data_IF_383793302273
#
_entry.id   IF_383793302273
#
_cell.length_a   1.000
_cell.length_b   1.000
_cell.length_c   1.000
_cell.angle_alpha   90.00
_cell.angle_beta   90.00
_cell.angle_gamma   90.00
#
_symmetry.space_group_name_H-M   'P 1'
#
loop_
_entity.id
_entity.type
_entity.pdbx_description
1 polymer ?
#
# COMPACT_ATOMS: atom_id res chain seq x y z
N UNK A 1 -19.47 -41.09 -19.44
CA UNK A 1 -20.72 -39.59 -19.01
C UNK A 1 -21.25 -40.13 -17.83
N UNK A 2 -21.86 -41.23 -17.86
CA UNK A 2 -22.83 -42.04 -16.70
C UNK A 2 -21.25 -41.75 -15.11
N UNK A 3 -20.61 -42.18 -15.40
CA UNK A 3 -19.70 -42.05 -14.35
C UNK A 3 -19.41 -40.70 -13.98
N UNK A 4 -19.06 -39.72 -14.63
CA UNK A 4 -18.72 -38.41 -14.24
C UNK A 4 -20.45 -37.68 -13.79
N UNK A 5 -21.47 -38.60 -14.05
CA UNK A 5 -23.00 -37.91 -13.33
C UNK A 5 -23.05 -38.44 -12.01
N UNK A 6 -22.06 -39.65 -11.78
CA UNK A 6 -22.04 -40.54 -10.38
C UNK A 6 -21.86 -39.94 -9.45
N UNK A 7 -20.62 -39.44 -9.97
CA UNK A 7 -19.22 -38.88 -9.32
C UNK A 7 -20.38 -37.55 -8.74
N UNK A 8 -20.79 -36.82 -9.70
CA UNK A 8 -21.19 -35.59 -9.50
C UNK A 8 -21.74 -35.40 -8.09
N UNK A 9 -23.08 -36.66 -8.03
CA UNK A 9 -24.12 -36.89 -7.34
C UNK A 9 -23.57 -37.33 -5.84
N UNK A 10 -22.21 -38.10 -5.72
CA UNK A 10 -21.84 -38.45 -4.50
C UNK A 10 -21.35 -37.33 -3.78
N UNK A 11 -20.67 -36.36 -4.33
CA UNK A 11 -19.84 -35.59 -4.01
C UNK A 11 -21.30 -34.68 -3.11
N UNK A 12 -21.80 -33.93 -3.81
CA UNK A 12 -23.03 -33.31 -3.27
C UNK A 12 -24.14 -33.67 -2.12
N UNK A 13 -23.63 -34.99 -1.88
CA UNK A 13 -24.25 -35.95 -0.75
C UNK A 13 -23.38 -36.32 0.70
N UNK A 14 -22.17 -36.47 0.31
CA UNK A 14 -21.29 -36.90 1.54
C UNK A 14 -20.69 -35.22 2.50
N UNK A 15 -21.69 -34.90 3.41
CA UNK A 15 -21.43 -34.38 4.67
C UNK A 15 -21.08 -35.58 5.28
N UNK A 16 -20.14 -36.50 5.61
CA UNK A 16 -20.45 -37.43 6.52
C UNK A 16 -18.64 -38.28 6.51
N UNK A 17 -17.90 -38.70 8.00
CA UNK A 17 -17.38 -39.06 8.53
C UNK A 17 -16.27 -39.92 7.43
N UNK A 18 -15.11 -39.82 7.68
CA UNK A 18 -14.11 -40.59 7.36
C UNK A 18 -14.18 -42.14 7.90
N UNK A 19 -14.79 -43.10 6.69
CA UNK A 19 -14.69 -44.72 7.28
C UNK A 19 -13.95 -45.09 6.11
N UNK A 20 -13.11 -45.90 6.70
CA UNK A 20 -11.90 -46.46 5.85
C UNK A 20 -12.34 -48.02 4.94
N UNK A 21 -12.61 -47.81 3.37
CA UNK A 21 -13.68 -48.49 3.13
C UNK A 21 -12.64 -48.83 1.62
N UNK A 22 -11.68 -49.74 1.55
CA UNK A 22 -10.36 -50.41 1.02
C UNK A 22 -11.48 -51.03 -0.56
N UNK A 23 -11.77 -50.44 -1.41
CA UNK A 23 -12.25 -51.04 -2.58
C UNK A 23 -11.55 -50.97 -3.85
N UNK A 24 -11.05 -52.49 -4.02
CA UNK A 24 -10.56 -52.59 -5.11
C UNK A 24 -11.26 -52.96 -6.51
N UNK A 25 -10.69 -52.13 -7.74
CA UNK A 25 -11.55 -52.71 -8.87
C UNK A 25 -10.15 -53.22 -9.91
N UNK A 26 -10.64 -53.92 -10.23
CA UNK A 26 -9.20 -54.64 -11.01
C UNK A 26 -9.44 -54.69 -12.65
N UNK A 27 -9.16 -54.21 -13.74
CA UNK A 27 -9.24 -53.99 -14.81
C UNK A 27 -7.67 -54.08 -15.45
N UNK A 28 -7.08 -55.75 -15.89
CA UNK A 28 -6.30 -55.37 -16.97
C UNK A 28 -4.87 -54.70 -16.57
N UNK A 29 -3.87 -55.29 -17.35
CA UNK A 29 -2.65 -54.61 -16.93
C UNK A 29 -1.92 -53.13 -16.45
N UNK A 30 -3.22 -52.58 -16.13
CA UNK A 30 -3.21 -50.87 -15.48
C UNK A 30 -2.52 -50.91 -13.98
N UNK A 31 -2.10 -49.90 -13.51
CA UNK A 31 -1.60 -49.72 -12.36
C UNK A 31 -2.93 -49.36 -11.51
N UNK A 32 -3.20 -50.22 -10.24
CA UNK A 32 -3.98 -49.87 -9.29
C UNK A 32 -3.90 -48.81 -8.54
N UNK A 33 -4.81 -47.74 -8.75
CA UNK A 33 -4.41 -46.23 -7.82
C UNK A 33 -5.76 -46.72 -6.66
N UNK A 34 -5.55 -46.35 -5.93
CA UNK A 34 -6.69 -46.67 -4.70
C UNK A 34 -7.74 -45.35 -4.73
N UNK A 35 -8.75 -45.64 -4.29
CA UNK A 35 -10.09 -44.15 -4.31
C UNK A 35 -9.46 -43.17 -3.79
N UNK A 36 -8.64 -43.33 -2.33
CA UNK A 36 -7.69 -42.26 -2.05
C UNK A 36 -7.11 -41.51 -2.85
N UNK A 37 -5.85 -42.30 -3.84
CA UNK A 37 -5.17 -41.57 -4.70
C UNK A 37 -5.78 -40.64 -5.81
N UNK A 38 -7.29 -41.70 -6.18
CA UNK A 38 -7.65 -41.38 -7.10
C UNK A 38 -9.03 -39.43 -6.56
N UNK A 39 -9.19 -39.58 -5.57
CA UNK A 39 -9.53 -38.35 -4.95
C UNK A 39 -8.56 -37.62 -4.52
N UNK A 40 -6.83 -37.76 -3.90
CA UNK A 40 -6.22 -37.34 -4.06
C UNK A 40 -5.62 -36.47 -5.28
N UNK A 41 -5.51 -36.85 -6.52
CA UNK A 41 -5.85 -37.05 -7.74
C UNK A 41 -6.49 -36.04 -7.88
N UNK A 42 -7.97 -36.36 -8.08
CA UNK A 42 -9.09 -35.36 -8.32
C UNK A 42 -8.91 -34.40 -7.81
N UNK A 43 -8.58 -34.33 -5.72
CA UNK A 43 -8.94 -33.16 -5.80
C UNK A 43 -7.35 -31.81 -5.89
N UNK A 44 -5.82 -32.67 -6.43
CA UNK A 44 -5.27 -31.89 -7.12
C UNK A 44 -5.17 -31.72 -8.35
N UNK A 45 -6.16 -32.17 -9.20
CA UNK A 45 -6.85 -31.52 -10.62
C UNK A 45 -7.71 -30.98 -10.50
N UNK A 46 -8.50 -30.55 -8.99
CA UNK A 46 -9.27 -29.96 -9.37
C UNK A 46 -8.58 -28.50 -8.90
N UNK A 47 -8.01 -28.67 -7.51
CA UNK A 47 -6.89 -27.89 -7.02
C UNK A 47 -6.11 -27.03 -7.96
N UNK A 48 -5.60 -27.45 -9.12
CA UNK A 48 -4.87 -27.11 -9.88
C UNK A 48 -5.54 -26.45 -11.30
N UNK A 49 -6.98 -26.69 -11.33
CA UNK A 49 -7.93 -26.06 -12.40
C UNK A 49 -8.81 -24.96 -11.76
N UNK A 50 -8.16 -24.08 -10.73
CA UNK A 50 -9.16 -23.12 -10.30
C UNK A 50 -8.19 -22.49 -11.08
N UNK A 51 -8.95 -21.88 -12.51
CA UNK A 51 -8.10 -20.62 -12.91
C UNK A 51 -7.23 -19.71 -12.51
N UNK A 52 -6.56 -19.80 -12.16
CA UNK A 52 -5.88 -18.55 -11.57
C UNK A 52 -5.79 -17.59 -12.74
N UNK A 53 -6.55 -16.20 -12.88
CA UNK A 53 -5.79 -15.53 -14.30
C UNK A 53 -4.77 -14.25 -13.64
N UNK A 54 -4.17 -15.15 -12.53
CA UNK A 54 -2.54 -14.35 -12.60
C UNK A 54 -2.21 -14.00 -13.64
N UNK A 55 -1.64 -12.82 -14.01
CA UNK A 55 -0.91 -12.71 -15.36
C UNK A 55 0.51 -12.84 -15.13
N UNK A 56 0.92 -13.66 -16.17
CA UNK A 56 2.64 -13.88 -16.20
C UNK A 56 3.14 -12.96 -16.56
N UNK A 57 3.84 -11.89 -15.97
CA UNK A 57 4.51 -10.75 -15.54
C UNK A 57 5.66 -11.02 -15.69
N UNK A 58 6.82 -10.31 -16.35
CA UNK A 58 8.31 -9.70 -16.53
C UNK A 58 8.35 -8.07 -15.50
N UNK A 59 9.12 -7.94 -14.28
CA UNK A 59 8.96 -6.88 -14.12
C UNK A 59 10.26 -6.48 -14.78
N UNK A 60 11.30 -7.02 -15.16
CA UNK A 60 11.99 -6.39 -16.59
C UNK A 60 11.60 -5.55 -17.66
N UNK A 61 10.24 -5.75 -18.43
CA UNK A 61 9.29 -5.76 -19.21
C UNK A 61 9.10 -3.87 -18.92
N UNK A 62 8.84 -3.61 -17.98
CA UNK A 62 8.75 -2.27 -16.84
C UNK A 62 9.60 -1.72 -16.30
N UNK A 63 10.95 -1.94 -17.28
CA UNK A 63 12.33 -1.31 -17.18
C UNK A 63 12.45 0.20 -17.67
N UNK A 64 12.84 1.27 -17.17
CA UNK A 64 13.20 2.45 -18.53
C UNK A 64 14.42 3.19 -17.79
N UNK A 65 15.24 3.93 -18.36
CA UNK A 65 16.47 4.26 -18.15
C UNK A 65 16.18 5.39 -17.47
N UNK A 66 16.05 4.92 -16.17
CA UNK A 66 16.35 6.51 -15.22
C UNK A 66 17.60 6.93 -14.65
N UNK A 67 18.20 7.90 -14.83
CA UNK A 67 19.55 8.54 -14.37
C UNK A 67 19.07 8.98 -13.30
N UNK A 68 20.47 9.39 -12.74
CA UNK A 68 20.18 9.82 -11.33
C UNK A 68 19.98 11.49 -11.22
N UNK A 69 20.44 12.23 -12.33
CA UNK A 69 20.29 13.29 -12.44
C UNK A 69 18.64 13.72 -12.61
N UNK A 70 17.85 12.66 -13.05
CA UNK A 70 16.73 12.70 -13.35
C UNK A 70 15.74 12.77 -12.34
N UNK A 71 16.21 12.52 -11.09
CA UNK A 71 15.65 11.84 -9.66
C UNK A 71 15.58 13.45 -8.76
N UNK A 72 14.53 13.84 -8.22
CA UNK A 72 14.54 15.21 -7.83
C UNK A 72 14.64 14.73 -6.33
N UNK A 73 15.94 15.47 -5.84
CA UNK A 73 16.39 15.12 -4.71
C UNK A 73 16.57 16.00 -3.75
N UNK A 74 15.78 16.80 -4.13
CA UNK A 74 14.99 18.44 -3.27
C UNK A 74 13.45 18.73 -3.77
N UNK A 75 12.49 19.63 -3.08
CA UNK A 75 11.60 20.25 -3.59
C UNK A 75 11.49 21.52 -4.29
N UNK A 76 10.72 21.23 -5.07
CA UNK A 76 10.99 22.85 -5.39
C UNK A 76 10.83 23.83 -4.50
N UNK A 77 10.74 25.60 -4.69
CA UNK A 77 10.45 26.09 -3.61
C UNK A 77 8.99 26.50 -3.32
N UNK A 78 8.07 26.32 -4.93
CA UNK A 78 6.76 26.62 -4.66
C UNK A 78 6.13 25.10 -5.43
N UNK A 79 5.27 24.31 -4.06
CA UNK A 79 4.73 22.93 -4.69
C UNK A 79 4.24 22.56 -6.07
N UNK A 80 3.18 23.84 -6.04
CA UNK A 80 2.29 23.41 -7.68
C UNK A 80 3.47 24.31 -8.57
N UNK A 81 4.52 24.48 -8.55
CA UNK A 81 5.02 25.10 -9.69
C UNK A 81 6.24 23.59 -10.89
N UNK A 82 5.71 22.35 -10.36
CA UNK A 82 6.01 21.13 -10.75
C UNK A 82 5.57 20.89 -11.86
N UNK A 83 5.85 20.53 -12.83
CA UNK A 83 4.91 19.87 -14.27
C UNK A 83 4.08 18.54 -13.92
N UNK A 84 3.16 19.10 -14.78
CA UNK A 84 2.12 17.91 -14.92
C UNK A 84 1.84 17.39 -16.09
N UNK A 85 1.91 16.71 -16.28
CA UNK A 85 1.88 15.76 -17.50
C UNK A 85 0.04 15.20 -17.45
N UNK A 86 -0.02 15.34 -18.41
CA UNK A 86 -1.88 14.96 -18.94
C UNK A 86 -1.66 13.97 -20.17
N UNK A 87 -2.51 12.74 -19.44
CA UNK A 87 -2.79 11.75 -20.11
C UNK A 87 -4.31 11.35 -20.53
N UNK A 88 -4.93 11.58 -21.85
CA UNK A 88 -6.10 11.11 -21.97
C UNK A 88 -6.06 10.82 -23.44
N UNK A 89 -6.68 9.59 -23.69
CA UNK A 89 -6.93 9.02 -25.28
C UNK A 89 -5.65 8.78 -25.75
N UNK A 90 -4.82 9.02 -25.26
CA UNK A 90 -3.61 8.59 -25.97
C UNK A 90 -2.72 10.07 -26.63
N UNK A 91 -3.45 10.88 -25.81
CA UNK A 91 -2.50 12.08 -26.56
C UNK A 91 -2.02 12.49 -25.12
N UNK A 92 -0.86 13.28 -25.17
CA UNK A 92 0.19 13.93 -23.69
C UNK A 92 0.15 15.02 -24.16
N UNK A 93 -0.73 16.06 -23.03
CA UNK A 93 -0.37 17.28 -22.78
C UNK A 93 1.27 17.78 -22.05
N UNK A 94 1.81 18.52 -21.76
CA UNK A 94 2.24 19.61 -20.48
C UNK A 94 1.46 20.51 -20.53
N UNK A 95 1.58 20.64 -18.62
CA UNK A 95 1.30 22.17 -18.00
C UNK A 95 2.07 21.92 -16.61
N UNK A 96 1.68 23.08 -15.96
CA UNK A 96 2.14 23.28 -14.42
C UNK A 96 1.06 22.67 -13.74
N UNK A 97 1.60 22.24 -12.58
CA UNK A 97 0.61 21.50 -11.86
C UNK A 97 -0.76 22.17 -10.94
N UNK A 98 -0.33 23.86 -10.84
CA UNK A 98 -0.79 25.06 -11.02
C UNK A 98 -2.33 24.73 -11.18
N UNK A 99 -2.50 24.40 -12.89
CA UNK A 99 -3.32 24.22 -13.87
C UNK A 99 -3.84 22.71 -13.56
N UNK A 100 -3.97 22.01 -13.03
CA UNK A 100 -4.66 20.89 -12.41
C UNK A 100 -6.07 21.62 -12.25
N UNK A 101 -7.06 21.68 -11.46
CA UNK A 101 -7.82 22.53 -11.46
C UNK A 101 -9.09 22.45 -12.82
N UNK A 102 -8.03 23.55 -13.65
CA UNK A 102 -8.76 23.80 -15.12
C UNK A 102 -8.83 22.28 -16.26
N UNK A 103 -7.73 21.27 -15.43
CA UNK A 103 -7.85 20.25 -15.98
C UNK A 103 -9.21 18.87 -15.78
N UNK A 104 -9.49 19.28 -14.36
CA UNK A 104 -10.04 18.17 -13.73
C UNK A 104 -12.01 18.41 -14.14
N UNK A 105 -13.27 17.56 -14.80
CA UNK A 105 -14.29 17.38 -14.35
C UNK A 105 -14.94 17.91 -13.71
N UNK A 106 -15.68 19.27 -13.86
CA UNK A 106 -16.78 19.55 -12.45
C UNK A 106 -17.23 18.71 -11.51
N UNK A 107 -17.95 19.13 -10.56
CA UNK A 107 -18.43 18.12 -10.07
C UNK A 107 -17.66 16.92 -9.78
N UNK A 108 -16.63 16.39 -9.52
CA UNK A 108 -16.00 15.49 -9.42
C UNK A 108 -15.37 14.65 -7.95
N UNK A 109 -15.75 13.66 -7.83
CA UNK A 109 -15.07 13.96 -6.25
C UNK A 109 -13.75 13.47 -6.29
N UNK A 110 -13.16 14.05 -5.46
CA UNK A 110 -11.29 13.37 -5.61
C UNK A 110 -11.06 13.25 -3.90
N UNK A 111 -10.15 11.89 -4.08
CA UNK A 111 -10.15 11.34 -2.85
C UNK A 111 -8.59 11.70 -2.80
N UNK A 112 -8.19 11.57 -1.34
CA UNK A 112 -6.55 11.93 -0.70
C UNK A 112 -6.20 11.02 0.01
N UNK A 113 -5.00 10.29 0.32
CA UNK A 113 -4.52 9.49 1.84
C UNK A 113 -3.96 10.57 2.51
N UNK A 114 -5.34 11.19 3.37
CA UNK A 114 -4.51 12.07 4.98
C UNK A 114 -3.66 11.34 5.66
N UNK A 115 -3.14 10.38 5.36
CA UNK A 115 -2.23 10.03 6.65
C UNK A 115 -0.88 10.68 6.91
N UNK A 116 -0.39 11.14 7.75
CA UNK A 116 0.69 11.89 8.23
C UNK A 116 2.08 11.28 8.55
N UNK A 117 3.39 11.46 8.33
CA UNK A 117 4.32 11.04 7.91
C UNK A 117 4.78 10.65 9.68
N UNK A 118 5.67 9.67 10.44
CA UNK A 118 5.76 9.90 11.80
C UNK A 118 7.44 10.07 11.38
N UNK A 119 8.46 10.63 12.21
CA UNK A 119 9.86 10.61 12.30
C UNK A 119 10.24 9.26 12.95
N UNK A 120 10.35 8.23 12.41
CA UNK A 120 10.40 6.64 12.60
C UNK A 120 11.80 5.90 12.23
N UNK A 121 12.32 7.07 12.11
CA UNK A 121 13.67 6.53 12.05
C UNK A 121 14.96 7.25 13.33
N UNK A 122 15.19 6.33 13.85
CA UNK A 122 15.83 6.56 15.47
C UNK A 122 17.52 5.94 15.15
N UNK A 123 18.39 6.87 15.67
CA UNK A 123 19.79 6.44 16.08
C UNK A 123 20.01 5.98 17.62
N UNK A 124 20.67 4.83 17.40
CA UNK A 124 21.09 4.67 18.32
C UNK A 124 22.77 4.31 18.70
N UNK A 125 23.20 4.50 19.89
CA UNK A 125 24.74 4.08 20.07
C UNK A 125 24.81 2.68 21.48
N UNK A 126 25.61 1.82 20.95
CA UNK A 126 26.34 0.89 22.06
C UNK A 126 27.41 1.36 22.71
N UNK A 127 27.58 0.75 24.01
CA UNK A 127 28.43 0.78 24.74
C UNK A 127 29.77 1.00 24.30
N UNK A 128 29.99 0.04 22.74
CA UNK A 128 31.13 0.18 22.28
C UNK A 128 31.43 1.37 21.36
N UNK A 129 30.54 2.38 21.22
CA UNK A 129 30.04 3.61 20.31
C UNK A 129 30.00 3.39 18.99
N UNK A 130 29.08 2.12 18.65
CA UNK A 130 29.12 2.05 17.71
C UNK A 130 27.52 2.52 17.06
N UNK A 131 27.55 3.03 15.94
CA UNK A 131 26.16 3.45 15.65
C UNK A 131 24.79 2.40 14.91
N UNK A 132 23.87 2.24 15.86
CA UNK A 132 22.59 1.42 14.83
C UNK A 132 21.68 2.40 14.21
N UNK A 133 21.13 2.17 13.22
CA UNK A 133 19.81 2.76 12.98
C UNK A 133 18.58 1.96 13.08
N UNK A 134 17.67 2.29 13.54
CA UNK A 134 16.64 1.52 13.96
C UNK A 134 15.31 2.69 13.19
N UNK A 135 14.50 1.61 11.88
CA UNK A 135 13.90 2.35 11.24
C UNK A 135 12.48 1.34 11.98
N UNK A 136 11.36 2.21 12.10
CA UNK A 136 9.79 1.37 12.36
C UNK A 136 9.48 1.40 11.53
N UNK A 137 8.79 -0.19 11.42
CA UNK A 137 7.91 -0.23 10.22
C UNK A 137 6.32 -0.19 10.62
N UNK A 138 6.17 -1.27 11.51
CA UNK A 138 5.05 -1.48 12.64
C UNK A 138 4.71 -1.92 13.81
N UNK A 139 3.45 -1.36 14.36
CA UNK A 139 3.92 -1.81 15.72
C UNK A 139 3.36 -3.35 15.86
N UNK A 140 3.75 -4.03 16.80
CA UNK A 140 4.01 -5.46 17.02
C UNK A 140 3.09 -5.27 18.65
N UNK A 141 3.76 -4.39 19.85
CA UNK A 141 2.76 -4.55 20.71
C UNK A 141 2.56 -3.68 21.20
N UNK A 142 2.14 -2.52 22.00
CA UNK A 142 -0.04 -2.97 20.88
C UNK A 142 0.28 -3.37 19.74
N UNK A 143 -0.63 -4.02 18.98
CA UNK A 143 -0.85 -4.15 17.68
C UNK A 143 -1.31 -2.58 17.04
N UNK A 144 -2.33 -2.22 16.98
CA UNK A 144 -3.04 -0.87 17.02
C UNK A 144 -2.13 0.16 16.68
N UNK A 145 -2.04 0.87 15.94
CA UNK A 145 -1.28 2.09 15.78
C UNK A 145 -1.43 2.87 16.58
N UNK A 146 -2.73 3.30 16.78
CA UNK A 146 -3.02 4.48 17.76
C UNK A 146 -2.94 4.00 19.65
N UNK A 147 -3.08 2.68 19.61
CA UNK A 147 -2.39 2.29 21.08
C UNK A 147 -1.22 2.44 21.32
N UNK A 148 -0.48 2.13 20.33
CA UNK A 148 0.87 2.25 20.44
C UNK A 148 1.86 3.37 20.06
N UNK A 149 1.10 4.30 19.41
CA UNK A 149 1.30 5.33 19.39
C UNK A 149 1.22 6.53 20.91
N UNK A 150 -0.08 5.60 21.49
CA UNK A 150 -0.06 6.12 22.86
C UNK A 150 0.41 5.91 24.29
N UNK A 151 0.89 4.60 24.10
CA UNK A 151 1.81 4.06 25.20
C UNK A 151 3.04 4.82 25.36
N UNK A 152 2.94 4.63 26.92
CA UNK A 152 3.95 6.24 27.75
C UNK A 152 4.93 5.33 28.35
N UNK A 153 5.47 4.27 28.58
CA UNK A 153 6.44 3.25 28.71
C UNK A 153 7.29 2.09 28.00
N UNK A 154 6.37 2.21 27.35
CA UNK A 154 6.85 0.44 26.30
C UNK A 154 5.92 0.59 25.63
N UNK A 155 6.87 0.17 23.65
CA UNK A 155 5.90 -0.58 22.87
C UNK A 155 6.78 -1.14 21.89
N UNK A 156 6.22 -2.48 21.52
CA UNK A 156 7.54 -3.21 20.62
C UNK A 156 6.93 -2.79 19.18
N UNK A 157 8.01 -2.93 18.17
CA UNK A 157 8.02 -2.46 16.70
C UNK A 157 8.74 -3.67 15.69
N UNK A 158 8.16 -3.97 14.70
CA UNK A 158 8.63 -4.72 13.75
C UNK A 158 9.70 -3.46 13.62
N UNK A 159 11.48 -3.52 12.66
CA UNK A 159 11.79 -2.30 12.33
C UNK A 159 12.99 -2.94 11.41
N UNK A 160 13.20 -2.06 10.66
CA UNK A 160 14.59 -2.47 9.88
C UNK A 160 15.93 -1.99 10.37
N UNK A 161 17.04 -2.97 10.74
CA UNK A 161 18.05 -2.54 11.28
C UNK A 161 18.84 -2.04 10.62
N UNK A 162 19.40 -0.79 10.31
CA UNK A 162 20.79 -0.83 9.69
C UNK A 162 22.06 -0.87 10.64
N UNK A 163 22.71 -1.37 9.52
CA UNK A 163 23.98 -1.99 10.56
C UNK A 163 23.77 -3.36 11.35
N UNK A 164 23.02 -3.68 11.02
CA UNK A 164 22.42 -5.38 11.48
C UNK A 164 23.34 -5.93 12.60
N UNK A 165 24.62 -6.21 11.78
CA UNK A 165 25.56 -7.41 11.91
C UNK A 165 25.98 -6.64 13.40
N UNK A 166 26.11 -5.27 13.39
CA UNK A 166 26.55 -4.37 14.72
C UNK A 166 25.98 -4.99 16.18
N UNK A 167 24.51 -4.99 15.84
CA UNK A 167 23.84 -5.35 17.44
C UNK A 167 24.00 -6.61 17.72
N UNK A 168 24.83 -6.83 18.64
CA UNK A 168 24.61 -8.44 19.21
C UNK A 168 23.83 -8.61 20.19
N UNK A 169 22.42 -7.85 20.45
CA UNK A 169 21.37 -7.99 21.50
C UNK A 169 21.55 -7.46 22.85
N UNK A 170 23.07 -6.27 22.95
CA UNK A 170 22.82 -5.38 24.14
C UNK A 170 22.30 -4.44 23.44
N UNK A 171 21.83 -3.97 25.44
CA UNK A 171 20.83 -2.82 25.50
C UNK A 171 21.27 -1.36 24.62
N UNK A 172 20.48 -0.98 23.86
CA UNK A 172 20.91 0.34 23.20
C UNK A 172 20.30 1.86 24.04
N UNK A 173 21.30 2.84 23.79
CA UNK A 173 20.88 3.73 24.08
C UNK A 173 20.49 5.12 23.02
N UNK A 174 19.54 5.88 23.28
CA UNK A 174 19.68 7.24 22.54
C UNK A 174 20.79 8.06 21.67
N UNK A 175 21.27 7.85 20.35
CA UNK A 175 21.73 8.65 20.02
C UNK A 175 21.51 10.21 19.29
N UNK A 176 21.78 10.98 19.28
CA UNK A 176 21.89 12.32 18.23
C UNK A 176 23.16 12.57 18.24
N UNK A 177 23.69 12.68 16.86
CA UNK A 177 24.80 13.49 15.87
C UNK A 177 25.16 15.00 16.68
N UNK A 178 25.96 15.05 17.67
CA UNK A 178 26.07 17.19 18.13
C UNK A 178 25.35 16.86 19.47
N UNK A 179 25.00 18.21 19.83
CA UNK A 179 24.53 17.80 21.44
C UNK A 179 23.03 17.68 21.53
N UNK A 180 22.85 16.02 22.50
CA UNK A 180 21.34 16.23 22.41
C UNK A 180 20.98 16.97 23.18
N UNK A 181 19.66 16.90 22.75
CA UNK A 181 18.39 18.11 23.27
C UNK A 181 17.93 17.61 24.73
N UNK A 182 17.82 18.57 25.36
CA UNK A 182 17.24 18.29 27.16
C UNK A 182 16.05 17.11 27.30
N UNK A 183 15.32 17.55 26.54
CA UNK A 183 14.32 17.02 26.51
C UNK A 183 14.52 15.55 26.33
N UNK A 184 14.99 15.24 24.55
CA UNK A 184 15.70 14.02 24.43
C UNK A 184 16.43 13.28 25.87
N UNK A 185 16.97 13.58 26.52
CA UNK A 185 18.06 13.43 27.46
C UNK A 185 17.16 12.96 28.35
N UNK A 186 15.87 13.60 28.87
CA UNK A 186 15.04 13.31 30.19
C UNK A 186 14.17 12.52 30.04
N UNK A 187 14.42 11.79 28.17
CA UNK A 187 13.26 10.22 27.83
C UNK A 187 14.37 9.77 28.26
N UNK A 188 15.41 9.51 28.17
CA UNK A 188 16.05 7.92 28.46
C UNK A 188 15.73 7.03 27.58
N UNK A 189 15.74 7.47 26.59
CA UNK A 189 15.28 6.43 25.45
C UNK A 189 16.07 4.83 24.91
N UNK A 190 15.54 3.73 25.00
CA UNK A 190 16.71 3.15 24.79
C UNK A 190 16.01 2.07 23.76
N UNK A 191 16.58 1.07 23.22
CA UNK A 191 16.43 -0.26 22.31
C UNK A 191 16.52 -1.45 22.55
N UNK A 192 15.83 -2.71 22.92
CA UNK A 192 16.07 -3.87 23.31
C UNK A 192 15.87 -4.76 21.98
N UNK A 193 16.64 -5.78 21.27
CA UNK A 193 16.12 -6.37 20.26
C UNK A 193 15.84 -8.02 21.13
N UNK A 194 14.76 -8.31 20.73
CA UNK A 194 13.43 -9.42 20.88
C UNK A 194 13.84 -10.45 20.05
N UNK A 195 13.97 -9.98 18.69
CA UNK A 195 13.81 -11.33 17.91
C UNK A 195 14.27 -10.28 16.03
N UNK A 196 15.00 -11.26 16.10
CA UNK A 196 16.05 -10.74 14.51
C UNK A 196 15.60 -11.84 13.63
N UNK A 197 15.45 -11.55 12.15
CA UNK A 197 15.22 -11.98 10.99
C UNK A 197 16.09 -11.30 9.94
N UNK A 198 16.91 -11.15 9.30
CA UNK A 198 17.83 -11.13 8.19
C UNK A 198 18.02 -9.23 9.18
N UNK A 199 17.81 -8.21 8.14
CA UNK A 199 17.73 -6.64 8.23
C UNK A 199 16.68 -6.35 9.17
N UNK A 200 15.85 -7.09 9.64
CA UNK A 200 14.42 -6.89 10.25
C UNK A 200 14.37 -7.26 11.59
N UNK A 201 13.65 -7.25 12.62
CA UNK A 201 13.51 -7.61 13.66
C UNK A 201 12.83 -6.79 14.60
N UNK A 202 11.94 -7.69 15.77
CA UNK A 202 11.60 -6.82 16.73
C UNK A 202 12.18 -6.18 17.80
N UNK A 203 11.75 -5.01 17.80
CA UNK A 203 12.74 -3.97 18.99
C UNK A 203 11.41 -3.51 19.61
N UNK A 204 12.05 -3.41 21.21
CA UNK A 204 11.34 -2.90 22.48
C UNK A 204 12.06 -1.82 22.77
N UNK A 205 11.18 -0.79 22.97
CA UNK A 205 11.79 0.60 22.99
C UNK A 205 11.44 0.88 24.92
N UNK A 206 11.99 1.62 25.00
CA UNK A 206 11.17 1.85 26.44
C UNK A 206 11.87 3.60 26.84
N UNK A 207 11.34 4.38 27.22
CA UNK A 207 11.55 5.59 28.27
C UNK A 207 10.62 6.12 29.73
N UNK A 208 11.67 7.21 29.86
CA UNK A 208 10.76 7.61 30.97
C UNK A 208 9.85 8.89 30.49
N UNK A 209 9.42 9.48 31.88
CA UNK A 209 9.06 10.75 32.04
C UNK A 209 7.38 10.64 31.48
N UNK A 210 6.67 9.59 30.48
CA UNK A 210 5.11 9.28 30.79
C UNK A 210 4.62 9.82 29.29
N UNK A 211 5.55 10.01 28.26
CA UNK A 211 5.57 11.12 27.03
C UNK A 211 4.52 9.86 26.32
N UNK A 212 3.55 10.10 25.37
CA UNK A 212 3.14 8.87 24.36
C UNK A 212 4.36 8.46 23.54
N UNK A 213 4.51 7.55 23.08
CA UNK A 213 5.55 6.89 21.96
C UNK A 213 5.37 8.23 20.82
N UNK A 214 4.23 8.53 19.99
CA UNK A 214 4.35 9.36 19.07
C UNK A 214 4.88 10.47 19.55
N UNK A 215 4.84 11.16 20.68
CA UNK A 215 6.02 12.47 21.13
C UNK A 215 7.45 12.06 21.13
N UNK A 216 7.58 11.13 21.54
CA UNK A 216 9.18 10.51 21.85
C UNK A 216 9.83 10.15 20.29
N UNK A 217 8.94 10.06 19.36
CA UNK A 217 9.12 9.83 18.11
C UNK A 217 9.35 11.59 16.96
N UNK A 218 8.44 12.22 17.84
CA UNK A 218 8.72 13.71 17.43
C UNK A 218 10.15 14.55 18.05
N UNK A 219 10.79 14.13 19.07
CA UNK A 219 11.69 14.09 19.85
C UNK A 219 13.04 13.83 19.47
N UNK A 220 13.15 12.07 19.12
CA UNK A 220 14.34 11.61 18.86
C UNK A 220 14.58 11.13 17.29
N UNK A 221 12.87 11.06 16.58
CA UNK A 221 13.27 10.63 15.09
C UNK A 221 13.25 11.42 14.19
N UNK A 222 13.83 11.03 12.99
CA UNK A 222 13.99 11.71 11.73
C UNK A 222 13.04 11.28 11.15
N UNK A 223 12.73 12.02 9.93
CA UNK A 223 11.76 11.91 8.78
C UNK A 223 12.39 11.09 7.60
N UNK A 224 11.37 9.56 7.60
CA UNK A 224 12.82 8.39 6.75
C UNK A 224 12.00 9.39 5.54
N UNK A 225 13.24 9.37 4.91
CA UNK A 225 13.11 9.89 3.20
C UNK A 225 13.54 8.75 2.60
N UNK A 226 13.32 8.36 1.15
CA UNK A 226 13.23 7.13 0.54
C UNK A 226 14.47 7.47 0.02
N UNK A 227 15.47 5.94 0.23
CA UNK A 227 16.51 5.91 0.07
C UNK A 227 17.26 6.28 -1.25
N UNK A 228 16.47 6.28 -2.29
CA UNK A 228 16.75 6.81 -4.08
C UNK A 228 17.29 8.79 -4.08
N UNK A 229 16.87 8.79 -2.68
CA UNK A 229 16.99 10.30 -2.96
C UNK A 229 18.81 10.60 -2.75
N UNK A 230 19.69 9.35 -1.92
CA UNK A 230 20.80 9.18 -1.73
C UNK A 230 21.56 10.86 -1.31
N UNK A 231 20.43 10.99 0.00
CA UNK A 231 20.86 11.86 0.68
C UNK A 231 20.81 11.60 1.96
N UNK A 232 20.92 12.49 3.26
CA UNK A 232 20.23 12.11 4.51
C UNK A 232 19.21 13.13 4.84
N UNK A 233 18.37 12.91 5.56
CA UNK A 233 17.13 13.90 5.90
C UNK A 233 17.71 15.24 6.69
N UNK A 234 17.42 16.06 5.91
CA UNK A 234 17.33 17.04 6.70
C UNK A 234 16.50 17.97 6.97
N UNK A 235 16.25 19.49 7.94
CA UNK A 235 15.50 20.56 8.63
C UNK A 235 14.54 20.37 7.10
N UNK A 236 14.51 20.51 6.62
CA UNK A 236 13.42 20.96 5.32
C UNK A 236 12.80 19.75 5.06
N UNK A 237 12.98 18.71 4.94
CA UNK A 237 12.11 17.33 5.06
C UNK A 237 11.06 17.19 6.46
N UNK A 238 11.32 17.62 7.27
CA UNK A 238 9.80 17.66 8.15
C UNK A 238 8.83 18.29 7.62
N UNK A 239 8.87 19.45 7.24
CA UNK A 239 7.99 20.06 6.50
C UNK A 239 7.58 19.66 5.11
N UNK A 240 8.65 19.26 4.37
CA UNK A 240 8.06 19.27 2.39
C UNK A 240 7.82 17.97 2.83
N UNK A 241 8.62 16.83 2.97
CA UNK A 241 7.74 15.39 3.09
C UNK A 241 6.46 15.20 3.91
N UNK A 242 5.76 16.34 3.92
CA UNK A 242 4.29 16.09 4.27
C UNK A 242 3.34 16.72 3.36
N UNK A 243 1.87 16.05 3.54
CA UNK A 243 1.28 17.07 2.32
C UNK A 243 0.71 17.60 3.62
N UNK A 244 -0.06 19.13 2.68
CA UNK A 244 -0.81 19.78 3.73
C UNK A 244 -2.14 19.13 4.16
N UNK A 245 -2.62 18.37 3.93
CA UNK A 245 -3.83 17.73 4.13
C UNK A 245 -3.62 16.69 5.50
N UNK A 246 -2.07 16.21 5.60
CA UNK A 246 -1.93 15.22 6.65
C UNK A 246 -2.47 15.43 7.94
N UNK A 247 -3.20 14.96 8.28
CA UNK A 247 -4.07 14.66 9.68
C UNK A 247 -3.53 13.32 10.51
N UNK A 248 -3.75 11.73 9.90
CA UNK A 248 -3.75 10.78 11.14
C UNK A 248 -2.30 10.23 11.14
N UNK A 249 -1.42 10.41 12.54
CA UNK A 249 -0.13 9.51 12.20
C UNK A 249 -0.38 8.59 12.57
N UNK A 250 1.02 8.11 11.23
CA UNK A 250 1.18 6.25 11.22
C UNK A 250 1.53 5.82 10.52
N UNK A 251 2.09 6.38 9.23
CA UNK A 251 2.84 6.62 7.86
C UNK A 251 4.20 6.50 8.24
N UNK A 252 5.15 5.79 7.40
CA UNK A 252 6.45 6.03 7.30
C UNK A 252 6.78 6.32 6.22
N UNK A 253 6.35 6.58 5.05
CA UNK A 253 6.11 7.52 3.41
C UNK A 253 4.73 8.45 3.84
N UNK A 254 5.78 9.71 2.92
CA UNK A 254 4.37 10.00 2.74
C UNK A 254 3.72 9.82 1.20
N UNK A 255 2.04 10.14 1.19
CA UNK A 255 1.54 9.90 0.00
C UNK A 255 1.84 10.55 -0.66
N UNK A 256 3.27 10.91 -1.69
CA UNK A 256 4.47 11.56 -2.39
C UNK A 256 3.67 12.03 -3.86
N UNK A 257 2.08 11.85 -4.21
CA UNK A 257 1.48 12.92 -4.83
C UNK A 257 0.98 13.86 -4.87
N UNK A 258 0.57 13.55 -3.36
CA UNK A 258 0.06 14.82 -2.19
C UNK A 258 0.78 16.17 -2.45
N UNK A 259 2.00 15.98 -2.35
CA UNK A 259 3.21 17.07 -1.72
C UNK A 259 3.28 18.41 -2.95
N UNK A 260 2.57 18.16 -4.25
CA UNK A 260 2.40 19.17 -5.23
C UNK A 260 1.35 20.20 -4.68
N UNK A 261 0.32 19.84 -4.23
CA UNK A 261 -0.87 20.38 -3.64
C UNK A 261 -0.38 21.60 -3.02
N UNK A 262 -1.13 23.15 -3.21
CA UNK A 262 -1.23 23.98 -2.27
C UNK A 262 -2.85 24.01 -1.80
N UNK A 263 -2.43 25.41 -0.93
CA UNK A 263 -3.98 25.87 -0.79
C UNK A 263 -5.03 26.68 -1.81
N UNK A 264 -4.25 26.93 -3.02
CA UNK A 264 -4.60 28.26 -3.43
C UNK A 264 -4.76 27.01 -5.18
N UNK A 265 -4.15 25.72 -5.11
CA UNK A 265 -4.87 24.50 -6.05
C UNK A 265 -6.03 23.73 -5.37
N UNK A 266 -6.23 23.63 -4.04
CA UNK A 266 -7.38 23.01 -3.49
C UNK A 266 -8.40 24.09 -3.33
N UNK A 267 -8.85 25.85 -2.92
CA UNK A 267 -9.69 26.29 -3.60
C UNK A 267 -9.93 26.26 -5.03
N UNK A 268 -8.84 26.25 -5.79
CA UNK A 268 -9.40 25.93 -7.29
C UNK A 268 -9.96 24.74 -7.41
N UNK A 269 -9.58 23.80 -7.12
CA UNK A 269 -10.51 22.71 -7.12
C UNK A 269 -12.12 22.84 -6.27
N UNK A 270 -12.24 23.28 -5.19
CA UNK A 270 -13.21 23.68 -4.40
C UNK A 270 -13.90 24.48 -5.09
N UNK A 271 -13.25 25.63 -6.56
CA UNK A 271 -14.12 26.65 -7.19
C UNK A 271 -14.76 25.79 -8.27
N UNK A 272 -14.40 24.79 -8.19
CA UNK A 272 -15.24 24.03 -9.54
C UNK A 272 -15.95 22.93 -9.13
N UNK A 273 -16.41 22.90 -7.72
CA UNK A 273 -17.38 21.80 -7.12
C UNK A 273 -17.12 20.70 -7.11
N UNK A 274 -15.74 20.48 -7.29
CA UNK A 274 -15.25 19.33 -6.65
C UNK A 274 -15.18 18.89 -5.85
N UNK A 275 -15.51 18.09 -5.05
CA UNK A 275 -15.75 17.32 -3.43
C UNK A 275 -14.37 16.78 -3.16
N UNK A 276 -13.82 17.09 -2.18
CA UNK A 276 -12.81 16.69 -1.42
C UNK A 276 -12.94 15.59 -0.29
N UNK A 277 -12.69 14.35 -0.21
CA UNK A 277 -12.92 13.35 0.74
C UNK A 277 -11.47 12.83 1.07
N UNK A 278 -11.27 11.90 1.98
CA UNK A 278 -10.22 11.10 2.45
C UNK A 278 -10.55 9.92 2.86
N UNK A 279 -9.28 9.25 2.71
CA UNK A 279 -9.27 7.51 3.21
C UNK A 279 -7.57 8.07 4.11
N UNK A 280 -7.65 6.71 4.64
CA UNK A 280 -6.50 6.80 5.73
C UNK A 280 -5.80 5.67 5.46
N UNK A 281 -4.71 5.36 4.53
CA UNK A 281 -3.77 4.39 4.03
C UNK A 281 -2.48 4.58 5.62
N UNK A 282 -1.77 3.76 5.63
CA UNK A 282 -0.60 3.98 6.57
C UNK A 282 0.27 3.10 5.69
N UNK A 283 1.16 3.90 4.88
CA UNK A 283 2.33 3.40 4.09
C UNK A 283 3.54 2.84 4.86
N UNK A 284 4.01 1.62 4.62
CA UNK A 284 5.20 0.69 5.01
C UNK A 284 5.96 1.32 4.20
N UNK A 285 7.53 1.05 5.13
CA UNK A 285 8.65 1.28 4.29
C UNK A 285 8.92 0.48 3.00
N UNK A 286 8.29 -0.89 3.17
CA UNK A 286 7.98 -2.04 1.68
C UNK A 286 8.12 -0.99 0.62
N UNK A 287 7.06 -0.06 0.22
CA UNK A 287 7.35 0.66 -0.64
C UNK A 287 8.16 1.47 -1.51
N UNK A 288 9.62 1.46 -0.71
CA UNK A 288 11.15 1.64 -0.86
C UNK A 288 11.65 0.82 -1.45
N UNK A 289 11.34 -0.65 -1.81
CA UNK A 289 12.12 -1.48 -2.11
C UNK A 289 11.71 -1.74 -3.80
N UNK A 290 12.66 -2.40 -4.56
CA UNK A 290 12.47 -2.66 -5.80
C UNK A 290 11.88 -3.81 -5.63
N UNK A 291 11.15 -4.73 -6.35
CA UNK A 291 10.52 -5.83 -6.79
C UNK A 291 11.97 -6.61 -7.07
N UNK A 292 12.29 -7.78 -6.57
CA UNK A 292 13.55 -8.75 -6.84
C UNK A 292 13.71 -9.80 -7.40
N UNK A 293 12.07 -10.40 -7.58
CA UNK A 293 11.87 -11.60 -8.38
C UNK A 293 11.53 -11.26 -9.82
N UNK A 294 12.19 -11.53 -10.46
CA UNK A 294 11.74 -11.57 -12.37
C UNK A 294 10.29 -11.76 -12.45
N UNK A 295 9.71 -12.79 -11.59
CA UNK A 295 8.38 -12.80 -12.14
C UNK A 295 7.72 -12.31 -10.63
N UNK A 296 6.74 -11.06 -11.51
CA UNK A 296 5.72 -10.47 -10.98
C UNK A 296 4.93 -11.44 -9.48
N UNK A 297 4.53 -12.64 -9.86
CA UNK A 297 3.42 -13.39 -9.11
C UNK A 297 4.61 -13.59 -7.92
N UNK A 298 5.49 -14.20 -8.05
CA UNK A 298 6.80 -14.82 -6.85
C UNK A 298 6.57 -13.51 -5.89
N UNK A 299 6.39 -12.29 -5.95
CA UNK A 299 6.83 -10.87 -5.40
C UNK A 299 5.52 -11.24 -4.06
N UNK A 300 5.98 -10.25 -2.85
CA UNK A 300 4.97 -9.79 -1.29
C UNK A 300 4.75 -9.25 -1.22
N UNK A 301 3.45 -8.49 -1.77
CA UNK A 301 3.25 -7.13 -1.02
C UNK A 301 3.01 -7.76 0.54
N UNK A 302 3.39 -6.24 1.17
CA UNK A 302 3.42 -6.06 2.57
C UNK A 302 1.25 -6.07 2.88
N UNK A 303 1.20 -6.38 3.77
CA UNK A 303 -0.28 -5.73 4.28
C UNK A 303 -0.43 -4.58 4.78
N UNK A 304 -0.67 -3.07 4.29
CA UNK A 304 -1.33 -2.11 4.51
C UNK A 304 -2.41 -1.81 4.88
N UNK A 305 -2.89 -1.24 6.45
CA UNK A 305 -4.16 -0.79 7.31
C UNK A 305 -4.60 0.48 6.84
N UNK A 306 -5.88 0.54 6.66
CA UNK A 306 -6.54 1.48 5.70
C UNK A 306 -7.83 1.86 6.70
N UNK A 307 -7.95 3.35 6.67
CA UNK A 307 -9.66 3.16 6.95
C UNK A 307 -10.63 3.85 5.95
N UNK A 308 -12.07 4.13 5.87
CA UNK A 308 -12.27 4.64 5.10
C UNK A 308 -13.65 4.91 6.34
N UNK A 309 -14.44 6.47 6.01
CA UNK A 309 -15.25 6.74 7.18
C UNK A 309 -16.57 6.46 6.02
N UNK A 310 -17.74 6.03 6.88
CA UNK A 310 -18.85 5.56 6.78
C UNK A 310 -19.67 7.07 5.65
N UNK A 311 -19.21 8.00 5.94
CA UNK A 311 -19.72 9.31 5.01
C UNK A 311 -19.10 9.12 3.51
N UNK A 312 -17.73 8.93 3.46
CA UNK A 312 -17.55 8.64 2.33
C UNK A 312 -18.00 7.60 1.58
N UNK A 313 -18.11 6.43 2.10
CA UNK A 313 -18.76 5.19 1.66
C UNK A 313 -20.02 5.31 1.14
N UNK A 314 -20.82 6.24 1.66
CA UNK A 314 -22.66 6.95 1.36
C UNK A 314 -21.91 7.79 0.14
N UNK A 315 -21.00 8.91 0.15
CA UNK A 315 -20.59 9.05 -1.26
C UNK A 315 -20.50 8.48 -2.63
N UNK A 316 -19.66 7.31 -2.41
CA UNK A 316 -18.73 6.58 -3.67
C UNK A 316 -20.51 5.55 -3.88
N UNK A 317 -21.10 5.56 -2.81
CA UNK A 317 -22.36 4.63 -3.35
C UNK A 317 -23.67 5.39 -4.16
N UNK A 318 -23.68 6.67 -3.81
CA UNK A 318 -24.44 7.83 -4.46
C UNK A 318 -23.92 8.48 -5.35
N UNK A 319 -22.78 7.86 -6.27
CA UNK A 319 -21.65 9.04 -6.82
C UNK A 319 -22.27 8.64 -8.35
N UNK A 320 -22.88 9.91 -8.99
CA UNK A 320 -22.81 10.04 -10.75
C UNK A 320 -21.95 11.00 -11.21
N UNK A 321 -20.40 10.72 -10.57
CA UNK A 321 -19.71 11.86 -11.04
C UNK A 321 -18.28 10.77 -11.27
N UNK A 322 -17.19 11.31 -12.12
CA UNK A 322 -16.00 10.99 -11.88
C UNK A 322 -15.01 10.62 -10.48
N UNK A 323 -14.42 9.58 -10.04
CA UNK A 323 -13.76 9.51 -8.93
C UNK A 323 -12.24 9.56 -9.47
N UNK A 324 -11.54 10.73 -8.64
CA UNK A 324 -9.93 11.14 -8.73
C UNK A 324 -8.99 10.56 -7.78
N UNK A 325 -8.50 9.75 -7.71
CA UNK A 325 -7.75 9.38 -6.68
C UNK A 325 -6.12 10.07 -6.69
N UNK A 326 -5.69 10.35 -5.60
CA UNK A 326 -4.54 10.99 -5.53
C UNK A 326 -3.53 10.18 -4.72
N UNK A 327 -2.68 9.99 -5.61
CA UNK A 327 -1.52 8.88 -5.45
C UNK A 327 -2.19 7.50 -5.57
N UNK A 328 -1.42 6.13 -5.83
CA UNK A 328 -1.58 4.89 -5.77
C UNK A 328 -2.14 4.33 -4.77
N UNK A 329 -1.44 4.57 -3.48
CA UNK A 329 -2.24 4.39 -2.11
C UNK A 329 -3.66 4.73 -2.24
N UNK A 330 -4.40 5.54 -2.48
CA UNK A 330 -5.79 5.89 -2.77
C UNK A 330 -6.54 4.68 -3.53
N UNK A 331 -5.75 5.11 -5.33
CA UNK A 331 -6.15 4.00 -5.95
C UNK A 331 -6.26 2.51 -4.93
N UNK A 332 -5.45 2.07 -4.01
CA UNK A 332 -5.62 0.12 -3.80
C UNK A 332 -6.51 0.51 -3.03
N UNK A 333 -6.90 1.83 -2.04
CA UNK A 333 -7.60 1.88 -1.01
C UNK A 333 -9.14 1.60 -1.28
N UNK A 334 -9.13 2.65 -2.46
CA UNK A 334 -10.59 2.71 -3.67
C UNK A 334 -11.12 1.24 -3.91
N UNK A 335 -9.96 0.26 -4.27
CA UNK A 335 -10.18 -0.43 -5.32
C UNK A 335 -10.40 -1.50 -4.57
N UNK A 336 -9.73 -1.51 -3.16
CA UNK A 336 -9.83 -2.89 -1.89
C UNK A 336 -11.25 -3.01 -1.68
N UNK A 337 -12.00 -1.85 -1.59
CA UNK A 337 -13.16 -1.90 -1.26
C UNK A 337 -14.26 -2.25 -1.79
N UNK A 338 -14.24 -2.63 -3.32
CA UNK A 338 -14.77 -3.46 -4.04
C UNK A 338 -15.26 -4.98 -3.55
N UNK A 339 -13.80 -5.76 -3.32
CA UNK A 339 -13.69 -7.00 -2.58
C UNK A 339 -14.18 -6.82 -1.49
N UNK A 340 -13.74 -6.14 -0.44
CA UNK A 340 -14.32 -6.45 0.67
C UNK A 340 -15.97 -6.24 0.44
N UNK A 341 -16.33 -5.62 -0.34
CA UNK A 341 -18.03 -5.59 -0.37
C UNK A 341 -18.32 -7.25 -0.74
N UNK A 342 -17.92 -7.60 -1.64
CA UNK A 342 -17.92 -9.12 -1.87
C UNK A 342 -17.73 -9.84 -0.67
N UNK A 343 -16.47 -10.10 -0.10
CA UNK A 343 -16.45 -10.57 0.77
C UNK A 343 -17.22 -10.54 1.87
N UNK A 344 -18.29 -9.35 2.23
CA UNK A 344 -18.74 -9.53 3.01
C UNK A 344 -20.34 -10.13 2.31
N UNK A 345 -20.86 -10.27 1.43
CA UNK A 345 -21.36 -10.46 1.08
C UNK A 345 -21.73 -12.10 1.04
N UNK A 346 -20.35 -12.90 1.44
CA UNK A 346 -20.68 -13.79 0.80
C UNK A 346 -20.06 -14.64 2.03
N UNK A 347 -19.28 -13.95 2.96
CA UNK A 347 -19.40 -14.12 4.80
C UNK A 347 -19.92 -13.75 5.79
N UNK A 348 -20.53 -12.44 5.93
CA UNK A 348 -21.16 -11.88 6.51
C UNK A 348 -20.40 -10.91 7.28
N UNK A 349 -19.12 -10.78 6.87
CA UNK A 349 -18.43 -9.70 7.56
C UNK A 349 -16.85 -9.41 7.23
N UNK A 350 -16.52 -8.16 7.41
CA UNK A 350 -14.93 -7.52 6.26
C UNK A 350 -14.24 -8.89 6.67
N UNK A 351 -13.12 -8.86 5.74
CA UNK A 351 -11.69 -9.10 5.87
C UNK A 351 -11.10 -8.46 5.00
N UNK A 352 -9.18 -8.86 5.50
CA UNK A 352 -8.56 -7.56 4.43
C UNK A 352 -8.44 -8.56 3.02
N UNK A 353 -7.71 -7.59 2.39
CA UNK A 353 -7.83 -8.11 0.76
C UNK A 353 -7.02 -8.37 0.47
N UNK A 354 -6.62 -9.80 0.13
CA UNK A 354 -5.42 -10.70 -0.12
C UNK A 354 -4.85 -9.89 -1.58
N UNK A 355 -3.30 -10.63 -1.70
CA UNK A 355 -3.14 -9.73 -3.20
C UNK A 355 -3.47 -10.34 -4.19
N UNK A 356 -3.95 -11.37 -4.58
CA UNK A 356 -3.74 -11.90 -5.84
C UNK A 356 -5.49 -11.41 -5.98
N UNK A 357 -6.36 -11.42 -4.82
CA UNK A 357 -7.84 -11.30 -5.05
C UNK A 357 -8.94 -11.09 -6.06
N UNK A 358 -8.49 -9.95 -6.87
CA UNK A 358 -8.98 -9.69 -7.66
C UNK A 358 -8.57 -10.21 -9.11
N UNK A 359 -7.48 -11.51 -9.12
CA UNK A 359 -7.57 -12.74 -10.18
C UNK A 359 -7.48 -13.86 -9.92
N UNK A 360 -8.05 -14.35 -8.63
CA UNK A 360 -8.70 -15.73 -8.28
C UNK A 360 -9.70 -16.40 -8.58
N UNK A 361 -10.91 -15.41 -9.03
CA UNK A 361 -12.35 -15.83 -9.43
C UNK A 361 -12.82 -14.98 -10.33
N UNK A 362 -13.59 -15.13 -11.15
CA UNK A 362 -14.60 -13.99 -11.67
C UNK A 362 -15.53 -13.37 -10.70
N UNK A 363 -15.38 -11.68 -10.77
CA UNK A 363 -16.52 -11.09 -9.79
C UNK A 363 -17.38 -10.51 -10.27
N UNK A 364 -18.67 -11.26 -9.85
CA UNK A 364 -20.14 -10.99 -11.10
C UNK A 364 -21.09 -9.91 -10.41
N UNK A 365 -20.58 -9.16 -9.19
CA UNK A 365 -21.42 -8.41 -8.34
C UNK A 365 -21.34 -7.33 -8.55
N UNK A 366 -22.35 -6.38 -9.12
CA UNK A 366 -21.98 -4.58 -9.30
C UNK A 366 -21.36 -3.68 -8.19
N UNK A 367 -20.59 -3.30 -8.22
CA UNK A 367 -19.74 -1.82 -7.33
C UNK A 367 -20.79 -1.31 -6.62
N UNK A 368 -21.93 -1.24 -7.07
CA UNK A 368 -22.97 -0.54 -6.26
C UNK A 368 -23.15 -1.95 -5.24
N UNK A 369 -23.37 -2.97 -5.21
CA UNK A 369 -23.96 -4.31 -4.63
C UNK A 369 -23.07 -4.25 -3.17
N UNK A 370 -21.52 -4.40 -3.51
CA UNK A 370 -20.33 -4.41 -2.83
C UNK A 370 -20.23 -3.21 -1.74
N UNK A 371 -20.50 -2.31 -2.43
CA UNK A 371 -20.28 -0.75 -2.04
C UNK A 371 -21.23 -1.04 -0.94
N UNK A 372 -22.59 -1.46 -1.26
CA UNK A 372 -23.99 -1.24 -0.30
C UNK A 372 -23.87 -2.02 0.99
N UNK A 373 -23.00 -3.24 0.28
CA UNK A 373 -22.87 -4.40 1.58
C UNK A 373 -21.91 -4.09 3.01
N UNK A 374 -21.25 -3.30 2.59
CA UNK A 374 -20.27 -2.43 3.31
C UNK A 374 -20.77 -1.29 4.24
N UNK A 375 -21.64 -0.56 3.54
CA UNK A 375 -22.61 0.45 4.11
C UNK A 375 -23.48 0.15 5.47
N UNK A 376 -24.18 -1.10 4.59
CA UNK A 376 -25.23 -1.86 5.69
C UNK A 376 -24.65 -2.71 6.83
N UNK A 377 -23.08 -3.31 6.47
CA UNK A 377 -22.91 -3.66 7.76
C UNK A 377 -21.86 -2.94 8.59
N UNK A 378 -21.63 -1.47 8.23
CA UNK A 378 -21.56 -0.47 9.15
C UNK A 378 -22.82 -0.24 10.20
N UNK A 379 -23.82 0.32 9.37
CA UNK A 379 -24.85 0.75 9.79
C UNK A 379 -25.70 -0.37 10.84
N UNK A 380 -25.91 -1.54 10.65
CA UNK A 380 -26.62 -2.64 11.41
C UNK A 380 -25.22 -2.92 12.67
N UNK A 381 -24.13 -2.75 12.86
CA UNK A 381 -23.15 -2.97 13.71
C UNK A 381 -22.79 -1.64 14.64
N UNK A 382 -23.80 -0.56 14.20
CA UNK A 382 -23.46 0.97 14.65
C UNK A 382 -21.66 1.16 14.62
N UNK A 383 -21.00 0.77 13.88
CA UNK A 383 -19.68 1.10 13.28
C UNK A 383 -20.09 3.10 11.91
N UNK A 384 -18.73 3.73 12.16
CA UNK A 384 -18.95 4.95 11.92
C UNK A 384 -17.64 5.03 10.47
N UNK A 385 -17.02 3.78 10.48
CA UNK A 385 -16.03 3.60 10.00
C UNK A 385 -15.52 2.56 9.47
N UNK A 386 -15.04 1.55 8.42
CA UNK A 386 -14.70 0.68 8.00
C UNK A 386 -13.07 0.38 8.69
N UNK A 387 -12.69 -0.09 9.03
CA UNK A 387 -11.08 -0.50 9.48
C UNK A 387 -10.77 -2.07 8.93
N UNK A 388 -9.75 -2.28 7.46
CA UNK A 388 -9.38 -3.22 6.88
C UNK A 388 -8.09 -3.40 6.59
N UNK A 389 -7.51 -4.08 5.86
CA UNK A 389 -6.28 -4.25 5.32
C UNK A 389 -6.45 -4.50 3.77
N UNK A 390 -4.78 -4.05 2.95
CA UNK A 390 -4.80 -4.70 1.77
C UNK A 390 -3.63 -5.04 1.63
N UNK A 391 -3.23 -6.04 0.63
CA UNK A 391 -2.36 -6.06 -0.10
C UNK A 391 -2.03 -6.48 -1.34
N UNK A 392 -3.26 -5.97 -2.03
CA UNK A 392 -3.75 -5.90 -3.32
C UNK A 392 -2.83 -5.31 -4.03
N UNK A 393 -2.30 -6.36 -5.22
CA UNK A 393 -1.35 -6.04 -6.40
C UNK A 393 -2.42 -5.56 -7.51
N UNK A 394 -2.18 -4.27 -8.11
CA UNK A 394 -2.68 -3.68 -9.61
C UNK A 394 -1.70 -4.06 -10.46
N UNK A 395 -2.27 -4.58 -11.11
CA UNK A 395 -0.93 -5.12 -12.52
C UNK A 395 -1.94 -5.32 -13.67
N UNK A 396 -1.48 -4.74 -15.02
CA UNK A 396 -2.06 -5.32 -16.15
C UNK A 396 -3.27 -6.54 -16.74
N UNK A 397 -3.99 -5.96 -16.87
CA UNK A 397 -5.38 -6.60 -16.47
C UNK A 397 -6.10 -6.85 -15.78
N UNK A 398 -5.99 -5.66 -14.66
CA UNK A 398 -6.62 -5.50 -13.71
C UNK A 398 -8.28 -4.55 -13.70
N UNK A 399 -9.17 -4.83 -13.60
CA UNK A 399 -10.76 -4.43 -13.68
C UNK A 399 -10.65 -3.51 -12.45
N UNK A 400 -10.73 -2.05 -12.98
CA UNK A 400 -10.69 -1.07 -12.08
C UNK A 400 -12.26 -1.39 -11.47
N UNK A 401 -12.92 -0.47 -10.76
CA UNK A 401 -14.21 -0.36 -10.14
C UNK A 401 -14.75 0.57 -10.19
N UNK A 402 -13.85 1.41 -9.31
CA UNK A 402 -14.34 2.66 -9.04
C UNK A 402 -13.16 3.47 -9.39
N UNK A 403 -12.23 3.52 -9.46
CA UNK A 403 -11.58 5.38 -9.63
C UNK A 403 -11.39 5.20 -11.46
N UNK A 404 -11.33 6.74 -11.88
CA UNK A 404 -11.89 6.70 -13.06
C UNK A 404 -10.34 8.20 -13.73
N UNK A 405 -9.74 8.43 -12.57
CA UNK A 405 -8.79 9.10 -12.97
C UNK A 405 -7.73 9.24 -11.88
N UNK A 406 -6.67 9.18 -11.71
CA UNK A 406 -5.31 8.79 -11.17
C UNK A 406 -4.47 10.30 -11.48
N UNK A 407 -4.13 11.27 -10.06
CA UNK A 407 -2.92 11.86 -10.10
C UNK A 407 -2.10 11.39 -9.27
N UNK A 408 -0.33 11.51 -9.90
CA UNK A 408 0.10 9.77 -9.14
C UNK A 408 1.35 10.98 -9.52
N UNK A 409 3.13 10.34 -9.01
CA UNK A 409 4.14 10.86 -9.33
C UNK A 409 4.71 9.89 -10.46
N UNK A 410 5.65 10.29 -10.85
CA UNK A 410 6.41 8.81 -12.00
C UNK A 410 7.40 8.30 -11.11
N UNK A 411 7.24 6.82 -11.21
CA UNK A 411 7.57 5.88 -10.23
C UNK A 411 9.05 5.01 -10.80
N UNK A 412 9.77 4.94 -9.98
CA UNK A 412 11.02 3.86 -9.98
C UNK A 412 10.46 2.79 -11.39
N UNK A 413 11.18 2.17 -12.20
CA UNK A 413 11.53 1.18 -12.84
C UNK A 413 11.64 -0.24 -12.21
N UNK A 414 11.05 -1.13 -12.70
CA UNK A 414 11.42 -2.37 -12.04
C UNK A 414 10.02 -1.87 -10.74
N UNK A 415 9.33 -1.30 -10.45
CA UNK A 415 8.61 -1.42 -9.26
C UNK A 415 6.67 -1.58 -9.69
N UNK A 416 6.28 -1.84 -8.41
CA UNK A 416 4.67 -2.50 -8.45
C UNK A 416 3.92 -1.01 -9.10
N UNK A 417 4.90 0.08 -8.76
CA UNK A 417 3.92 1.05 -8.88
C UNK A 417 3.87 1.86 -10.74
N UNK A 418 4.39 1.34 -11.29
CA UNK A 418 4.90 1.43 -12.13
C UNK A 418 3.79 -0.03 -13.25
N UNK A 419 3.37 -1.23 -12.48
CA UNK A 419 2.76 -1.62 -13.12
C UNK A 419 1.36 -0.91 -12.82
N UNK A 420 0.95 -0.42 -11.36
CA UNK A 420 -0.16 -0.08 -11.43
C UNK A 420 -0.64 1.45 -12.57
N UNK A 421 0.54 1.66 -13.07
CA UNK A 421 -0.04 2.79 -13.79
C UNK A 421 -0.32 2.55 -15.43
N UNK A 422 0.73 1.26 -15.21
CA UNK A 422 0.40 0.60 -16.75
C UNK A 422 -1.04 -0.15 -16.92
N UNK A 423 -1.37 -0.57 -15.81
CA UNK A 423 -2.73 -0.92 -15.50
C UNK A 423 -3.70 0.04 -16.25
N UNK A 424 -3.73 0.97 -15.08
CA UNK A 424 -4.31 2.51 -15.45
C UNK A 424 -4.43 3.04 -16.92
N UNK A 425 -3.41 3.01 -17.57
CA UNK A 425 -3.51 3.06 -18.69
C UNK A 425 -3.59 2.45 -19.96
N UNK A 426 -4.12 1.03 -19.62
CA UNK A 426 -4.08 -0.09 -20.34
C UNK A 426 -3.32 -0.36 -21.19
N UNK A 427 -2.26 -0.43 -20.34
CA UNK A 427 -0.86 -0.91 -21.05
C UNK A 427 0.41 -0.18 -21.93
N UNK A 428 -0.57 1.34 -21.91
CA UNK A 428 0.38 2.44 -22.58
C UNK A 428 1.17 3.35 -21.70
N UNK A 429 2.31 2.76 -20.50
CA UNK A 429 2.79 3.45 -19.99
C UNK A 429 3.82 4.09 -20.07
N UNK A 430 4.33 3.21 -20.97
CA UNK A 430 6.02 3.64 -22.07
C UNK A 430 6.17 4.76 -22.69
N UNK A 431 5.15 5.31 -23.92
CA UNK A 431 4.60 6.60 -24.22
C UNK A 431 5.35 7.79 -23.34
N UNK A 432 4.25 7.63 -22.02
CA UNK A 432 3.79 8.43 -20.93
C UNK A 432 5.49 8.58 -20.58
N UNK A 433 5.71 7.62 -19.83
CA UNK A 433 7.26 7.85 -19.25
C UNK A 433 8.43 8.27 -20.20
N UNK A 434 8.69 7.56 -21.65
CA UNK A 434 9.56 8.30 -23.18
C UNK A 434 9.29 9.91 -23.17
N UNK A 435 7.69 10.06 -22.29
CA UNK A 435 7.75 11.71 -23.12
C UNK A 435 8.29 12.34 -21.98
N UNK A 436 8.16 11.84 -20.65
CA UNK A 436 8.48 12.70 -19.92
C UNK A 436 10.05 12.93 -19.39
N UNK A 437 10.81 11.54 -19.73
CA UNK A 437 12.37 11.44 -19.94
C UNK A 437 13.22 13.02 -21.14
N UNK A 438 11.80 12.71 -22.19
CA UNK A 438 12.68 13.65 -23.44
C UNK A 438 12.06 14.92 -22.61
N UNK A 439 10.96 15.28 -21.88
CA UNK A 439 10.76 16.47 -22.15
C UNK A 439 11.71 17.02 -20.75
N UNK A 440 12.18 16.19 -19.95
CA UNK A 440 13.15 17.15 -18.87
C UNK A 440 12.25 16.98 -17.86
N UNK A 441 11.35 15.82 -17.33
CA UNK A 441 10.59 15.82 -16.01
C UNK A 441 11.57 15.37 -15.23
N UNK A 442 11.01 15.69 -13.77
CA UNK A 442 11.66 15.25 -12.84
C UNK A 442 10.93 13.93 -12.18
N UNK A 443 11.82 13.29 -11.75
CA UNK A 443 10.74 11.68 -10.87
C UNK A 443 10.72 11.23 -9.47
N UNK A 444 10.02 10.38 -9.07
CA UNK A 444 10.17 10.12 -8.17
C UNK A 444 9.32 11.20 -6.82
N UNK A 445 9.55 10.62 -5.63
CA UNK A 445 8.80 11.91 -4.31
C UNK A 445 8.79 13.18 -4.79
N UNK A 446 9.79 14.26 -5.07
CA UNK A 446 9.97 15.40 -5.24
C UNK A 446 10.13 15.77 -6.48
N UNK A 447 9.71 15.27 -7.41
CA UNK A 447 9.60 15.20 -8.79
C UNK A 447 8.34 15.41 -9.53
N UNK A 448 8.01 15.54 -10.79
CA UNK A 448 7.28 16.04 -11.39
C UNK A 448 5.82 15.14 -11.16
N UNK A 449 4.83 15.31 -11.39
CA UNK A 449 3.34 14.40 -11.31
C UNK A 449 2.59 14.45 -13.10
N UNK A 450 1.71 13.09 -12.78
CA UNK A 450 0.95 13.45 -14.26
C UNK A 450 -0.69 13.17 -13.56
N UNK A 451 -1.30 13.40 -14.32
CA UNK A 451 -3.09 13.50 -14.59
C UNK A 451 -3.41 12.42 -15.39
N UNK A 452 -3.66 11.22 -15.12
CA UNK A 452 -4.03 10.20 -15.83
C UNK A 452 -5.32 9.88 -16.12
N UNK A 453 -5.81 9.69 -17.28
CA UNK A 453 -7.14 9.25 -17.54
C UNK A 453 -7.46 7.44 -17.59
N UNK A 454 -8.24 6.89 -17.03
CA UNK A 454 -8.44 5.15 -17.26
C UNK A 454 -8.76 5.17 -18.40
N UNK A 455 -8.19 4.18 -19.25
CA UNK A 455 -8.53 3.78 -20.49
C UNK A 455 -9.86 2.49 -20.32
#
# INVERSE_FOLDING_TARGET
>A
LLILHLLNFLVVKCKLQLIDVNFKIVFGDVKILTLSELLLNAYFCTSKSKNRMIPELHIEDYSYPLTSDRIAKYPLPERDSSKLLHYCDGKIESHTFKNLPELLPEGALMVFNDTKVVPARLHFKRDTGAIVEIFCLRPVLPVEYNLAFASTASCRWECVIGNSKRWKGDLLSFFEEGEVSKEAAELCLKAALIEKEGQTGIVEFTWQGGKPFSSVLEICGNVPIPPYLDRDTEAIDHERYQTLYAKIRGSVAAPTAGLHFTERVLDGIKSRGIDIENVCLHVGAGTFLPVKDSEVSKHKMHREPFVVELGLLEKLLAKKCPLIAVGTTSVRTLESLYYIGETIIKTGKPADVEQWAPYETEHVISTEEALGAIVKYLKDNGLTKLVAGTRIIIVPGFKFRLVDMLVTNFHQPESTLILLVSAFVGGNWRPIYDYALANGYRFLSYGDSSLLFRK
#
